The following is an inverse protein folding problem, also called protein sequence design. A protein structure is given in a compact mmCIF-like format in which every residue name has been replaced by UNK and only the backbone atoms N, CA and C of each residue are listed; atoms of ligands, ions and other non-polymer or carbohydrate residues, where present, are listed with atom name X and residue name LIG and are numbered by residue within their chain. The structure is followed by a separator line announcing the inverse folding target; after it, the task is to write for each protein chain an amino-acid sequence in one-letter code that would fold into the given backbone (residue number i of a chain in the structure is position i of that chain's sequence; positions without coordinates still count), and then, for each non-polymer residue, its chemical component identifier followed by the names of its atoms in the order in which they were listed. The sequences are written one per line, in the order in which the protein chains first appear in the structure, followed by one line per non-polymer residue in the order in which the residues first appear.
data_IF_196473115682
#
_entry.id   IF_196473115682
#
_cell.length_a   1.000
_cell.length_b   1.000
_cell.length_c   1.000
_cell.angle_alpha   90.00
_cell.angle_beta   90.00
_cell.angle_gamma   90.00
#
_symmetry.space_group_name_H-M   'P 1'
#
loop_
_entity.id
_entity.type
_entity.pdbx_description
1 polymer ?
#
# COMPACT_ATOMS: atom_id res chain seq x y z
N UNK A 1 -15.02 -20.81 -8.67
CA UNK A 1 -15.42 -21.13 -10.09
C UNK A 1 -15.14 -22.24 -11.40
N UNK A 2 -15.45 -23.42 -11.50
CA UNK A 2 -14.55 -24.90 -11.91
C UNK A 2 -13.91 -24.43 -13.21
N UNK A 3 -14.94 -23.21 -13.78
CA UNK A 3 -14.56 -23.06 -15.45
C UNK A 3 -13.27 -21.61 -15.29
N UNK A 4 -12.87 -21.18 -13.92
CA UNK A 4 -12.34 -19.74 -14.45
C UNK A 4 -11.22 -19.87 -13.60
N UNK A 5 -10.72 -20.55 -12.32
CA UNK A 5 -9.49 -20.35 -11.60
C UNK A 5 -8.92 -22.42 -11.69
N UNK A 6 -8.03 -22.12 -11.81
CA UNK A 6 -7.55 -23.52 -11.73
C UNK A 6 -6.66 -24.37 -10.75
N UNK A 7 -6.71 -25.12 -10.03
CA UNK A 7 -6.35 -26.23 -9.17
C UNK A 7 -6.32 -24.73 -7.59
N UNK A 8 -5.44 -24.63 -7.18
CA UNK A 8 -5.61 -23.79 -5.83
C UNK A 8 -5.63 -22.14 -5.36
N UNK A 9 -6.22 -22.06 -7.19
CA UNK A 9 -6.07 -20.37 -7.57
C UNK A 9 -7.13 -19.83 -6.83
N UNK A 10 -7.12 -18.76 -6.46
CA UNK A 10 -8.41 -18.09 -5.25
C UNK A 10 -8.39 -16.56 -6.12
N UNK A 11 -8.98 -16.24 -5.70
CA UNK A 11 -8.76 -14.44 -5.72
C UNK A 11 -10.00 -13.90 -4.71
N UNK A 12 -10.02 -12.48 -4.39
CA UNK A 12 -10.35 -11.90 -2.86
C UNK A 12 -10.09 -10.69 -3.40
N UNK A 13 -12.07 -9.98 -3.26
CA UNK A 13 -12.45 -8.71 -3.75
C UNK A 13 -12.80 -8.35 -2.05
N UNK A 14 -12.16 -7.35 -1.41
CA UNK A 14 -12.70 -6.71 -0.18
C UNK A 14 -14.09 -5.12 -0.77
N UNK A 15 -14.74 -5.27 0.00
CA UNK A 15 -15.71 -3.62 0.44
C UNK A 15 -15.35 -2.77 1.32
N UNK A 16 -15.73 -1.87 1.59
CA UNK A 16 -15.25 -0.97 2.68
C UNK A 16 -16.22 0.26 2.30
N UNK A 17 -17.07 0.51 3.11
CA UNK A 17 -17.78 2.17 3.61
C UNK A 17 -16.91 3.03 4.58
N UNK A 18 -16.80 4.35 4.18
CA UNK A 18 -16.46 5.35 5.35
C UNK A 18 -16.82 6.10 5.23
N UNK A 19 -17.04 6.91 6.15
CA UNK A 19 -18.75 8.46 6.06
C UNK A 19 -17.05 8.92 7.20
N UNK A 20 -17.84 10.41 6.15
CA UNK A 20 -16.84 12.16 6.70
C UNK A 20 -17.70 13.04 6.60
N UNK A 21 -18.17 14.19 7.23
CA UNK A 21 -18.59 15.42 7.70
C UNK A 21 -18.52 16.07 5.82
N UNK A 22 -19.58 16.86 5.62
CA UNK A 22 -19.52 17.14 3.86
C UNK A 22 -18.40 18.10 3.92
N UNK A 23 -18.38 19.05 4.75
CA UNK A 23 -17.61 20.16 5.21
C UNK A 23 -15.72 19.53 5.15
N UNK A 24 -15.72 18.45 5.45
CA UNK A 24 -14.52 17.73 6.05
C UNK A 24 -13.79 17.32 5.15
N UNK A 25 -14.30 16.92 4.12
CA UNK A 25 -13.84 16.19 2.44
C UNK A 25 -12.54 16.87 2.29
N UNK A 26 -11.75 16.03 2.33
CA UNK A 26 -10.31 16.60 1.79
C UNK A 26 -10.16 15.91 0.24
N UNK A 27 -10.44 17.15 -0.26
CA UNK A 27 -10.80 17.20 -2.22
C UNK A 27 -8.95 18.08 -2.37
N UNK A 28 -8.55 18.40 -2.11
CA UNK A 28 -6.93 18.90 -2.81
C UNK A 28 -7.03 20.54 -2.77
N UNK A 29 -8.45 20.68 -2.98
CA UNK A 29 -8.63 22.66 -3.33
C UNK A 29 -8.30 23.46 -2.01
N UNK A 30 -7.31 22.84 -0.95
CA UNK A 30 -6.94 23.69 0.15
C UNK A 30 -5.10 23.50 0.07
N UNK A 31 -4.27 22.57 -1.10
CA UNK A 31 -3.09 22.85 -0.93
C UNK A 31 -3.01 24.25 -1.93
N UNK A 32 -1.41 24.54 -1.04
CA UNK A 32 -1.38 26.04 -1.74
C UNK A 32 0.66 26.26 -1.71
N UNK A 33 1.05 27.32 -1.80
CA UNK A 33 2.71 27.09 -1.93
C UNK A 33 2.91 27.67 -0.66
N UNK A 34 3.80 26.84 -0.30
CA UNK A 34 4.69 27.11 0.97
C UNK A 34 4.09 25.25 2.31
N UNK A 35 3.34 25.07 1.40
CA UNK A 35 2.52 23.36 2.24
C UNK A 35 3.76 22.89 2.19
N UNK A 36 4.21 21.75 3.31
CA UNK A 36 4.63 20.99 3.71
C UNK A 36 4.08 19.42 3.53
N UNK A 37 5.33 18.51 2.86
CA UNK A 37 5.02 17.13 2.41
C UNK A 37 5.40 16.51 3.57
N UNK A 38 4.46 15.02 4.09
CA UNK A 38 5.01 14.52 4.97
C UNK A 38 4.31 13.14 4.55
N UNK A 39 5.65 12.33 4.54
CA UNK A 39 5.40 10.88 4.44
C UNK A 39 5.18 10.14 5.35
N UNK A 40 4.27 8.92 5.21
CA UNK A 40 4.72 7.65 5.72
C UNK A 40 5.28 6.88 5.13
N UNK A 41 6.20 5.88 6.16
CA UNK A 41 6.77 4.90 5.96
C UNK A 41 5.87 3.77 5.24
N UNK A 42 6.19 3.37 4.42
CA UNK A 42 5.74 1.72 3.98
C UNK A 42 5.78 0.76 4.69
N UNK A 43 5.34 -0.88 5.02
CA UNK A 43 6.14 -1.64 5.11
C UNK A 43 6.66 -2.59 4.32
N UNK A 44 7.17 -2.27 2.93
CA UNK A 44 7.60 -2.87 2.07
C UNK A 44 6.50 -2.35 0.71
N UNK A 45 6.88 -3.15 -0.46
CA UNK A 45 6.21 -3.04 -1.59
C UNK A 45 4.20 -2.88 -1.36
N UNK A 46 4.01 -3.55 -0.71
CA UNK A 46 2.42 -2.99 -0.25
C UNK A 46 1.62 -4.57 -0.89
N UNK A 47 0.87 -3.53 -1.53
CA UNK A 47 0.07 -4.79 -2.51
C UNK A 47 0.12 -4.14 -4.03
N UNK A 48 0.96 -3.40 -4.65
CA UNK A 48 1.23 -3.17 -5.81
C UNK A 48 2.35 -3.33 -6.60
N UNK A 49 2.66 -3.31 -7.61
CA UNK A 49 3.97 -3.74 -8.69
C UNK A 49 4.21 -5.04 -8.81
N UNK A 50 3.55 -6.12 -8.04
CA UNK A 50 4.00 -7.08 -7.77
C UNK A 50 4.34 -7.88 -9.29
N UNK A 51 3.66 -7.75 -10.65
CA UNK A 51 4.12 -7.62 -11.98
C UNK A 51 5.40 -7.88 -12.47
N UNK A 52 5.78 -6.23 -11.74
CA UNK A 52 7.39 -6.25 -12.02
C UNK A 52 8.26 -7.08 -11.38
N UNK A 53 7.77 -7.71 -9.94
CA UNK A 53 8.68 -7.72 -9.12
C UNK A 53 9.09 -9.48 -9.68
N UNK A 54 8.00 -9.87 -10.01
CA UNK A 54 7.54 -11.29 -10.40
C UNK A 54 8.79 -11.10 -11.59
N UNK A 55 8.80 -10.16 -12.80
CA UNK A 55 9.21 -10.33 -13.94
C UNK A 55 10.67 -9.67 -13.37
N UNK A 56 11.28 -9.57 -12.51
CA UNK A 56 12.46 -9.13 -12.16
C UNK A 56 13.27 -10.51 -10.99
N UNK A 57 12.28 -11.24 -10.40
CA UNK A 57 12.66 -12.66 -10.12
C UNK A 57 12.99 -13.10 -11.03
N UNK A 58 11.81 -13.65 -12.01
CA UNK A 58 12.59 -14.41 -13.60
C UNK A 58 13.98 -14.22 -14.09
N UNK A 59 13.75 -12.88 -14.25
CA UNK A 59 14.92 -12.23 -15.61
C UNK A 59 16.22 -12.41 -14.11
N UNK A 60 16.06 -12.15 -12.89
CA UNK A 60 17.49 -12.76 -12.40
C UNK A 60 17.98 -14.11 -11.84
N UNK A 61 16.81 -14.90 -11.91
CA UNK A 61 16.71 -16.03 -11.66
C UNK A 61 16.63 -16.09 -10.13
N UNK A 62 16.52 -15.19 -9.23
CA UNK A 62 16.73 -15.25 -7.98
C UNK A 62 15.33 -16.20 -7.65
N UNK A 63 15.85 -16.67 -6.09
CA UNK A 63 14.90 -17.21 -5.73
C UNK A 63 14.89 -16.79 -4.20
N UNK A 64 13.58 -15.92 -4.04
CA UNK A 64 13.02 -15.48 -2.83
C UNK A 64 13.24 -15.91 -1.34
N UNK A 65 12.62 -17.57 -1.37
CA UNK A 65 12.65 -18.04 -0.39
C UNK A 65 14.49 -17.75 0.36
N UNK A 66 15.70 -18.46 -0.79
CA UNK A 66 16.54 -18.67 -0.43
C UNK A 66 17.67 -17.65 -0.48
N UNK A 67 17.60 -16.44 -1.42
CA UNK A 67 18.03 -15.46 -1.10
C UNK A 67 17.97 -14.60 0.34
N UNK A 68 18.90 -13.69 0.27
CA UNK A 68 18.81 -13.09 2.15
C UNK A 68 18.99 -11.35 1.92
N UNK A 69 18.07 -10.67 2.37
CA UNK A 69 18.57 -9.57 2.63
C UNK A 69 18.17 -9.28 4.21
N UNK A 70 19.25 -8.20 4.36
CA UNK A 70 19.18 -7.52 5.59
C UNK A 70 18.66 -8.43 7.02
N UNK A 71 19.32 -9.78 6.97
CA UNK A 71 19.31 -11.16 7.85
C UNK A 71 18.16 -11.83 7.50
N UNK A 72 16.99 -11.32 6.61
CA UNK A 72 15.49 -12.77 6.39
C UNK A 72 15.72 -12.64 4.92
N UNK A 73 14.90 -13.55 4.75
CA UNK A 73 14.61 -13.98 3.17
C UNK A 73 14.12 -12.88 2.37
N UNK A 74 14.40 -12.80 1.52
CA UNK A 74 13.55 -11.81 0.65
C UNK A 74 12.38 -11.70 0.66
N UNK A 75 11.93 -13.00 0.31
CA UNK A 75 10.61 -13.80 0.86
C UNK A 75 9.65 -12.54 1.52
N UNK A 76 10.43 -12.56 2.39
CA UNK A 76 9.21 -11.66 3.93
C UNK A 76 9.76 -10.43 3.69
N UNK A 77 10.38 -9.78 2.97
CA UNK A 77 10.54 -8.77 2.86
C UNK A 77 9.30 -8.00 1.70
N UNK A 78 9.11 -9.52 0.52
CA UNK A 78 7.94 -9.07 -0.23
C UNK A 78 6.93 -9.68 -0.17
N UNK A 79 6.87 -9.78 0.72
CA UNK A 79 5.23 -10.81 1.51
C UNK A 79 4.96 -9.62 2.09
N UNK A 80 5.65 -9.00 3.12
CA UNK A 80 5.34 -8.25 4.28
C UNK A 80 3.67 -7.57 4.14
N UNK A 81 3.11 -7.50 4.84
CA UNK A 81 1.66 -7.11 4.92
C UNK A 81 1.79 -5.70 4.28
N UNK A 82 0.25 -4.84 3.20
CA UNK A 82 0.46 -3.68 3.55
C UNK A 82 -0.05 -3.00 5.50
N UNK A 83 0.79 -1.99 5.23
CA UNK A 83 0.20 -1.32 6.64
C UNK A 83 -0.69 0.02 6.48
N UNK A 84 -1.52 -0.28 7.49
CA UNK A 84 -3.18 0.52 7.59
C UNK A 84 -2.99 1.75 8.34
N UNK A 85 -3.09 2.94 7.87
CA UNK A 85 -2.89 4.07 8.61
C UNK A 85 -3.59 4.88 9.00
N UNK A 86 -4.80 3.99 9.03
CA UNK A 86 -6.55 4.63 9.62
C UNK A 86 -6.11 4.88 11.04
N UNK A 87 -6.02 4.75 11.80
CA UNK A 87 -6.00 5.42 13.24
C UNK A 87 -4.76 7.01 13.05
N UNK A 88 -3.25 6.47 12.94
CA UNK A 88 -3.02 7.66 13.21
C UNK A 88 -3.15 9.13 12.18
N UNK A 89 -3.74 8.50 10.84
CA UNK A 89 -4.48 9.58 10.18
C UNK A 89 -5.64 10.19 10.61
N UNK A 90 -6.39 9.37 10.90
CA UNK A 90 -7.78 10.20 12.02
C UNK A 90 -7.40 11.12 12.72
N UNK A 91 -6.89 10.72 13.96
CA UNK A 91 -5.70 11.25 15.06
C UNK A 91 -4.83 12.60 14.31
N UNK A 92 -4.37 12.39 13.35
CA UNK A 92 -3.97 13.77 13.01
C UNK A 92 -4.98 14.27 12.26
N UNK A 93 -5.71 14.23 11.35
CA UNK A 93 -7.26 15.28 11.06
C UNK A 93 -7.63 16.32 12.14
N UNK A 94 -8.12 15.19 13.60
CA UNK A 94 -8.38 15.80 14.75
C UNK A 94 -7.86 16.96 15.10
N UNK A 95 -6.59 16.83 15.06
CA UNK A 95 -5.65 17.54 15.33
C UNK A 95 -5.26 18.54 14.75
N UNK A 96 -5.17 18.60 13.65
CA UNK A 96 -4.29 19.58 12.56
C UNK A 96 -4.86 19.44 11.23
N UNK A 97 -4.83 20.35 10.33
CA UNK A 97 -5.28 20.58 9.08
C UNK A 97 -4.28 19.71 8.24
N UNK A 98 -4.48 18.59 7.78
CA UNK A 98 -4.23 17.72 6.61
C UNK A 98 -4.94 18.06 5.30
N UNK A 99 -4.24 18.16 4.24
CA UNK A 99 -4.66 18.45 2.78
C UNK A 99 -3.68 17.35 2.30
N UNK A 100 -4.64 16.88 0.91
CA UNK A 100 -3.86 16.28 -0.06
C UNK A 100 -3.75 16.51 -1.04
N UNK A 101 -2.41 15.71 -1.33
CA UNK A 101 -1.45 16.26 -2.57
C UNK A 101 -1.90 15.14 -3.69
N UNK A 102 -2.55 15.90 -4.68
CA UNK A 102 -2.42 14.86 -5.90
C UNK A 102 -1.29 14.77 -6.31
N UNK A 103 -0.49 14.29 -6.69
CA UNK A 103 0.52 13.85 -8.02
C UNK A 103 -0.64 13.68 -9.12
#
# INVERSE_FOLDING_TARGET
MPGMYHGEDYDVAGFCVGVVEKSEIIDGSKVSDGDVLIALGSSGPHSNGYSLVRKILEVSGCDPQTTELDGKPLADHLLAPTRIYVKSVLELIERSMCMLLRT
#
